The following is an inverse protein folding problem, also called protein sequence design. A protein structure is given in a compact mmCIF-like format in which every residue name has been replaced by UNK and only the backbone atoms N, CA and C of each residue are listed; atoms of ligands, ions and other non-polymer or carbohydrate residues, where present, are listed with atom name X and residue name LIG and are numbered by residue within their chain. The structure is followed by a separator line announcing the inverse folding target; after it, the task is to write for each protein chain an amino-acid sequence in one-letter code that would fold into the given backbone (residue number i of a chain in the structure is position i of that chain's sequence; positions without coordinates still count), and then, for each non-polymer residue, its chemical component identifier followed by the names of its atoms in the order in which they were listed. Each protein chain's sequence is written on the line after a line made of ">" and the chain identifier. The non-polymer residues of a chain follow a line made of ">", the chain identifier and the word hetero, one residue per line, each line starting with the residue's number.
data_IF_797993131741
#
_entry.id   IF_797993131741
#
_cell.length_a   1.000
_cell.length_b   1.000
_cell.length_c   1.000
_cell.angle_alpha   90.00
_cell.angle_beta   90.00
_cell.angle_gamma   90.00
#
_symmetry.space_group_name_H-M   'P 1'
#
loop_
_entity.id
_entity.type
_entity.pdbx_description
1 polymer ?
#
# COMPACT_ATOMS: atom_id res chain seq x y z
N UNK A 1 1.04 -20.47 7.37
CA UNK A 1 1.16 -19.31 6.41
C UNK A 1 2.17 -19.14 5.82
N UNK A 2 3.08 -20.27 5.00
CA UNK A 2 4.58 -19.84 5.05
C UNK A 2 4.78 -20.14 3.45
N UNK A 3 3.70 -20.49 2.37
CA UNK A 3 3.94 -20.91 1.32
C UNK A 3 4.19 -19.59 0.13
N UNK A 4 3.14 -18.45 0.94
CA UNK A 4 3.62 -17.15 0.09
C UNK A 4 5.31 -16.65 0.01
N UNK A 5 5.56 -16.97 1.47
CA UNK A 5 7.56 -15.98 1.79
C UNK A 5 7.96 -16.53 0.70
N UNK A 6 8.10 -18.22 -0.07
CA UNK A 6 9.19 -18.44 -0.42
C UNK A 6 9.11 -17.45 -2.02
N UNK A 7 7.44 -17.01 -2.73
CA UNK A 7 7.87 -16.47 -3.95
C UNK A 7 8.44 -15.46 -4.14
N UNK A 8 7.79 -14.33 -3.55
CA UNK A 8 8.97 -13.09 -3.67
C UNK A 8 10.14 -13.12 -2.89
N UNK A 9 10.57 -13.62 -2.12
CA UNK A 9 12.37 -13.93 -2.70
C UNK A 9 12.79 -14.82 -3.45
N UNK A 10 12.32 -15.64 -3.77
CA UNK A 10 12.35 -16.41 -4.83
C UNK A 10 12.29 -15.42 -6.27
N UNK A 11 11.50 -14.77 -6.58
CA UNK A 11 11.24 -13.78 -8.04
C UNK A 11 12.03 -12.54 -7.61
N UNK A 12 12.37 -12.46 -5.90
CA UNK A 12 13.65 -11.45 -6.37
C UNK A 12 14.88 -11.65 -6.82
N UNK A 13 15.53 -13.34 -6.52
CA UNK A 13 16.75 -13.81 -6.95
C UNK A 13 16.66 -13.94 -8.41
N UNK A 14 15.43 -13.95 -9.25
CA UNK A 14 15.26 -13.80 -10.87
C UNK A 14 15.08 -12.91 -11.15
N UNK A 15 15.07 -11.65 -11.00
CA UNK A 15 15.16 -10.40 -11.38
C UNK A 15 15.57 -9.27 -11.32
N UNK A 16 16.28 -8.88 -12.48
CA UNK A 16 17.43 -7.72 -12.66
C UNK A 16 16.73 -6.16 -12.60
N UNK A 17 15.79 -5.99 -12.20
CA UNK A 17 14.97 -4.83 -11.80
C UNK A 17 14.82 -4.69 -9.90
N UNK A 18 15.61 -3.33 -9.25
CA UNK A 18 15.33 -3.44 -8.29
C UNK A 18 13.79 -3.71 -7.35
N UNK A 19 13.22 -4.37 -7.26
CA UNK A 19 12.18 -4.71 -6.76
C UNK A 19 11.48 -4.68 -5.06
N UNK A 20 12.42 -4.40 -4.20
CA UNK A 20 13.16 -4.49 -2.97
C UNK A 20 13.32 -2.64 -1.99
N UNK A 21 13.15 -1.70 -3.25
CA UNK A 21 13.37 -0.31 -2.56
C UNK A 21 12.30 -0.41 -1.23
N UNK A 22 12.70 -0.13 0.20
CA UNK A 22 11.73 -0.44 1.48
C UNK A 22 10.62 0.20 1.50
N UNK A 23 10.59 1.39 0.35
CA UNK A 23 9.83 2.77 0.10
C UNK A 23 9.71 3.00 -1.01
N UNK A 24 8.74 3.97 -1.41
CA UNK A 24 8.81 5.03 -2.98
C UNK A 24 8.30 6.07 -1.91
N UNK A 25 9.38 7.16 -2.17
CA UNK A 25 8.70 8.71 -2.06
C UNK A 25 8.47 9.41 -3.44
N UNK A 26 7.18 9.46 -3.59
CA UNK A 26 7.06 10.04 -4.80
C UNK A 26 6.34 12.14 -4.50
N UNK A 27 6.12 12.63 -5.94
CA UNK A 27 5.97 14.13 -5.34
C UNK A 27 5.05 14.49 -6.72
N UNK A 28 3.81 14.15 -6.93
CA UNK A 28 2.81 14.19 -8.32
C UNK A 28 1.69 15.19 -8.10
N UNK A 29 1.35 16.06 -9.07
CA UNK A 29 -0.15 16.60 -8.64
C UNK A 29 0.21 17.73 -7.34
N UNK A 30 1.47 18.11 -6.87
CA UNK A 30 1.07 19.02 -5.43
C UNK A 30 1.51 18.03 -4.64
N UNK A 31 1.08 16.86 -4.79
CA UNK A 31 1.20 15.77 -3.36
C UNK A 31 2.02 14.81 -2.85
N UNK A 32 2.32 14.64 -2.15
CA UNK A 32 3.28 13.71 -1.40
C UNK A 32 3.24 12.30 -1.02
N UNK A 33 3.45 11.29 -1.70
CA UNK A 33 2.78 9.77 -1.70
C UNK A 33 4.31 9.01 -1.28
N UNK A 34 4.01 8.74 0.26
CA UNK A 34 4.84 7.39 0.38
C UNK A 34 4.23 5.95 0.26
N UNK A 35 4.88 4.95 -0.80
CA UNK A 35 4.60 3.53 -0.92
C UNK A 35 5.82 2.63 -0.03
N UNK A 36 5.29 1.89 0.40
CA UNK A 36 5.53 0.70 1.22
C UNK A 36 4.73 -0.55 1.36
N UNK A 37 5.57 -1.59 1.54
CA UNK A 37 4.56 -2.54 1.58
C UNK A 37 3.98 -3.49 2.78
N UNK A 38 4.83 -2.56 3.81
CA UNK A 38 4.01 -2.82 5.28
C UNK A 38 4.62 -3.68 6.39
N UNK A 39 5.56 -4.56 6.01
CA UNK A 39 6.35 -5.84 6.91
C UNK A 39 6.69 -5.48 7.97
N UNK A 40 7.44 -4.14 8.00
CA UNK A 40 8.25 -4.13 9.48
C UNK A 40 7.76 -2.06 9.72
N UNK A 41 6.61 -2.01 9.61
CA UNK A 41 6.06 -0.59 9.80
C UNK A 41 5.14 -0.42 11.05
N UNK A 42 5.38 -0.03 12.18
CA UNK A 42 4.52 0.32 13.54
C UNK A 42 3.69 1.42 12.82
N UNK A 43 2.19 1.59 13.35
CA UNK A 43 1.35 3.35 13.50
C UNK A 43 2.26 3.85 13.90
N UNK A 44 2.89 3.99 15.11
CA UNK A 44 3.99 4.78 15.09
C UNK A 44 4.70 5.73 14.52
N UNK A 45 4.84 4.70 13.86
CA UNK A 45 6.10 4.65 12.62
C UNK A 45 5.82 5.67 11.40
N UNK A 46 4.54 4.88 11.08
CA UNK A 46 3.60 5.60 10.14
C UNK A 46 3.09 7.18 10.17
N UNK A 47 2.86 7.49 11.93
CA UNK A 47 2.60 9.13 12.57
C UNK A 47 3.60 9.61 11.87
N UNK A 48 4.87 9.60 12.56
CA UNK A 48 6.44 9.84 12.23
C UNK A 48 6.54 10.02 10.92
N UNK A 49 6.04 9.15 9.99
CA UNK A 49 6.71 9.57 8.80
C UNK A 49 5.74 10.45 7.81
N UNK A 50 4.58 10.53 8.13
CA UNK A 50 3.15 11.30 7.74
C UNK A 50 3.92 12.66 8.02
N UNK A 51 4.09 13.18 9.26
CA UNK A 51 4.25 14.61 9.78
C UNK A 51 5.26 14.99 9.27
N UNK A 52 6.46 14.26 9.42
CA UNK A 52 8.08 14.18 8.66
C UNK A 52 8.30 14.45 7.73
N UNK A 53 7.50 14.29 7.01
CA UNK A 53 7.44 14.51 5.51
C UNK A 53 6.27 14.78 4.36
N UNK A 54 5.14 14.98 5.49
CA UNK A 54 4.03 16.01 4.96
C UNK A 54 3.26 15.34 4.23
N UNK A 55 3.01 14.00 4.23
CA UNK A 55 2.96 13.21 3.53
C UNK A 55 1.01 13.91 3.13
N UNK A 56 0.45 13.66 1.81
CA UNK A 56 -0.86 13.67 1.48
C UNK A 56 -1.31 12.04 1.76
N UNK A 57 -0.49 10.89 0.81
CA UNK A 57 -1.24 9.91 1.32
C UNK A 57 0.06 8.84 1.37
N UNK A 58 -0.21 7.65 2.05
CA UNK A 58 0.33 6.56 2.61
C UNK A 58 -0.18 5.54 1.92
N UNK A 59 0.89 4.52 1.33
CA UNK A 59 0.25 3.47 0.65
C UNK A 59 0.88 2.40 1.85
N UNK A 60 -0.01 1.24 1.52
CA UNK A 60 0.82 0.36 2.12
C UNK A 60 0.13 -0.83 1.75
N UNK A 61 0.67 -2.48 2.19
CA UNK A 61 0.61 -3.70 1.69
C UNK A 61 0.14 -5.03 2.80
N UNK A 62 0.77 -5.42 2.34
CA UNK A 62 0.92 -6.97 3.10
C UNK A 62 -0.15 -7.87 3.91
N UNK A 63 -1.11 -6.92 4.20
CA UNK A 63 -2.52 -7.27 5.28
C UNK A 63 -3.26 -8.44 4.32
N UNK A 64 -3.11 -8.08 3.21
CA UNK A 64 -4.13 -8.29 1.76
C UNK A 64 -5.92 -8.26 2.32
N UNK A 65 -6.08 -7.35 2.99
CA UNK A 65 -7.31 -6.55 3.93
C UNK A 65 -6.94 -5.17 3.40
N UNK A 66 -8.30 -4.66 2.64
CA UNK A 66 -8.54 -3.30 2.29
C UNK A 66 -8.46 -2.25 3.36
N UNK A 67 -7.95 -1.91 3.31
CA UNK A 67 -8.23 -0.52 4.35
C UNK A 67 -8.12 1.03 3.65
N UNK A 68 -8.62 2.18 4.15
CA UNK A 68 -9.11 3.72 4.13
C UNK A 68 -9.04 4.02 5.65
N UNK A 69 -8.02 4.85 5.48
CA UNK A 69 -8.26 5.92 6.91
C UNK A 69 -7.49 6.83 6.90
N UNK A 70 -7.68 8.00 7.39
CA UNK A 70 -7.23 9.43 7.73
C UNK A 70 -6.30 9.62 8.64
N UNK A 71 -5.23 9.53 8.93
CA UNK A 71 -4.39 10.39 9.88
C UNK A 71 -4.14 11.99 9.92
N UNK A 72 -4.40 12.65 10.62
CA UNK A 72 -4.12 14.09 10.11
C UNK A 72 -4.36 14.63 8.61
N UNK A 73 -3.51 15.00 8.26
CA UNK A 73 -3.50 15.58 6.83
C UNK A 73 -3.48 14.31 5.68
N UNK A 74 -3.17 13.23 6.16
CA UNK A 74 -2.48 12.03 4.86
C UNK A 74 -3.63 11.28 4.62
N UNK A 75 -3.61 10.56 3.93
CA UNK A 75 -4.89 9.33 3.54
C UNK A 75 -3.96 7.80 3.73
N UNK A 76 -4.20 7.10 4.53
CA UNK A 76 -3.22 5.95 4.69
C UNK A 76 -4.31 4.59 3.74
N UNK A 77 -4.06 4.33 2.57
CA UNK A 77 -4.55 3.01 2.17
C UNK A 77 -3.56 1.76 1.52
N UNK A 78 -4.44 1.12 2.22
CA UNK A 78 -4.52 -0.31 1.67
C UNK A 78 -4.88 -0.95 0.29
N UNK A 79 -4.95 -1.16 -0.89
CA UNK A 79 -5.79 -1.56 -1.68
C UNK A 79 -6.41 -3.52 -1.57
N UNK A 80 -5.89 -3.72 -0.86
CA UNK A 80 -6.18 -5.40 -0.46
C UNK A 80 -5.33 -6.53 -1.05
N UNK A 81 -5.70 -6.75 -1.83
CA UNK A 81 -5.11 -8.13 -2.68
C UNK A 81 -5.87 -8.40 -3.84
N UNK A 82 -5.11 -8.20 -5.02
CA UNK A 82 -5.89 -8.83 -6.67
C UNK A 82 -6.08 -9.90 -6.74
N UNK A 83 -5.52 -10.84 -5.45
CA UNK A 83 -5.10 -12.52 -6.05
C UNK A 83 -5.09 -13.36 -4.96
N UNK A 84 -5.13 -12.42 -3.92
CA UNK A 84 -5.13 -13.80 -2.33
C UNK A 84 -5.74 -13.32 -1.10
N UNK A 85 -6.67 -12.12 -1.43
CA UNK A 85 -7.80 -11.74 -0.81
C UNK A 85 -7.53 -12.23 0.63
N UNK A 86 -7.39 -11.68 1.76
CA UNK A 86 -7.64 -12.46 3.10
C UNK A 86 -9.26 -11.53 4.01
N UNK A 87 -9.68 -10.90 3.20
CA UNK A 87 -10.99 -10.86 3.45
C UNK A 87 -12.11 -11.80 4.05
N UNK A 88 -12.75 -12.18 4.89
CA UNK A 88 -13.89 -12.82 4.66
C UNK A 88 -14.93 -13.45 3.28
N UNK A 89 -15.13 -12.42 2.67
CA UNK A 89 -15.84 -12.98 1.56
C UNK A 89 -15.28 -13.34 0.41
N UNK A 90 -13.93 -13.44 0.53
CA UNK A 90 -12.38 -13.50 -0.14
C UNK A 90 -12.52 -12.70 -1.51
N UNK A 91 -13.51 -12.01 -1.38
CA UNK A 91 -13.32 -10.73 -3.03
C UNK A 91 -11.55 -10.22 -3.15
N UNK A 92 -10.94 -10.01 -3.92
CA UNK A 92 -10.28 -9.59 -4.68
C UNK A 92 -10.06 -7.78 -4.89
N UNK A 93 -9.46 -6.94 -4.79
CA UNK A 93 -9.62 -5.27 -4.84
C UNK A 93 -8.60 -4.95 -5.17
N UNK A 94 -8.40 -3.67 -5.19
CA UNK A 94 -7.59 -2.52 -6.18
C UNK A 94 -7.81 -1.03 -5.59
N UNK A 95 -6.87 -0.54 -5.07
CA UNK A 95 -6.81 0.82 -4.66
C UNK A 95 -7.20 1.80 -6.27
N UNK A 96 -7.50 2.99 -5.92
CA UNK A 96 -7.97 4.18 -7.15
C UNK A 96 -7.52 5.45 -6.22
N UNK A 97 -6.44 6.17 -6.60
CA UNK A 97 -6.62 7.45 -6.03
C UNK A 97 -6.91 8.55 -7.30
N UNK A 98 -7.30 9.42 -7.19
CA UNK A 98 -7.88 10.39 -7.86
C UNK A 98 -7.34 11.86 -7.49
N UNK A 99 -6.48 12.31 -8.00
CA UNK A 99 -5.23 12.96 -7.42
C UNK A 99 -5.79 14.62 -7.14
N UNK A 100 -6.41 14.92 -8.28
CA UNK A 100 -7.24 16.77 -8.32
C UNK A 100 -8.93 16.44 -7.20
N UNK A 101 -9.24 15.71 -7.55
CA UNK A 101 -10.54 15.37 -6.56
C UNK A 101 -10.06 15.42 -5.42
N UNK A 102 -9.15 14.76 -4.82
CA UNK A 102 -8.78 14.02 -3.77
C UNK A 102 -9.57 12.79 -3.27
N UNK A 103 -10.22 12.08 -4.29
CA UNK A 103 -10.99 10.85 -3.71
C UNK A 103 -9.89 9.50 -3.70
N UNK A 104 -10.50 8.68 -2.75
CA UNK A 104 -9.48 7.47 -3.02
C UNK A 104 -10.92 6.59 -2.98
N UNK A 105 -10.83 5.32 -3.39
CA UNK A 105 -11.13 4.11 -3.38
C UNK A 105 -10.69 2.46 -3.40
N UNK A 106 -11.27 1.57 -2.35
CA UNK A 106 -10.83 0.02 -3.04
C UNK A 106 -12.18 -0.55 -3.73
N UNK A 107 -11.87 -0.45 -4.87
CA UNK A 107 -12.53 -1.20 -5.84
C UNK A 107 -12.74 -2.70 -6.26
N UNK A 108 -14.07 -3.61 -5.74
CA UNK A 108 -14.09 -4.93 -5.59
C UNK A 108 -13.70 -5.46 -7.35
N UNK A 109 -12.57 -6.65 -7.38
CA UNK A 109 -12.52 -6.98 -8.41
C UNK A 109 -13.50 -8.32 -8.92
N UNK A 110 -14.72 -7.98 -9.09
CA UNK A 110 -15.68 -8.86 -9.79
C UNK A 110 -15.04 -9.82 -10.58
N UNK A 111 -14.93 -11.22 -10.35
CA UNK A 111 -14.27 -12.34 -11.33
C UNK A 111 -15.68 -12.97 -11.97
#
# INVERSE_FOLDING_TARGET
>A
MEKQKKKAYVDKMMLDVPIQTPYVFAFMEGKRFMIQHGHNISDEDIHRLIKRYKLDYFITGHTHIPLIKKIENCVVINPGSTSLSKREDKINSVGFIEVESGSVHVIDLET
#
